data_IF_889566194084
#
_entry.id   IF_889566194084
#
_cell.length_a   1.000
_cell.length_b   1.000
_cell.length_c   1.000
_cell.angle_alpha   90.00
_cell.angle_beta   90.00
_cell.angle_gamma   90.00
#
_symmetry.space_group_name_H-M   'P 1'
#
loop_
_entity.id
_entity.type
_entity.pdbx_description
1 polymer ?
#
# COMPACT_ATOMS: atom_id res chain seq x y z
N UNK A 1 13.65 -5.73 -10.49
CA UNK A 1 13.53 -4.33 -9.92
C UNK A 1 13.93 -4.62 -8.29
N UNK A 2 14.72 -3.61 -7.89
CA UNK A 2 14.61 -3.12 -6.07
C UNK A 2 13.66 -3.16 -5.09
N UNK A 3 13.21 -4.14 -4.60
CA UNK A 3 12.23 -3.65 -3.47
C UNK A 3 12.66 -2.54 -2.56
N UNK A 4 11.56 -1.22 -2.38
CA UNK A 4 12.14 -0.80 -1.43
C UNK A 4 11.76 -0.72 -0.04
N UNK A 5 10.31 -1.35 0.33
CA UNK A 5 9.90 -2.10 1.20
C UNK A 5 8.98 -3.02 0.89
N UNK A 6 8.99 -4.04 2.68
CA UNK A 6 8.12 -4.83 2.25
C UNK A 6 7.40 -5.32 3.74
N UNK A 7 6.06 -6.05 3.92
CA UNK A 7 5.47 -6.13 5.25
C UNK A 7 4.72 -7.39 4.78
N UNK A 8 4.78 -8.52 5.75
CA UNK A 8 3.38 -9.13 6.03
C UNK A 8 2.30 -8.51 6.37
N UNK A 9 1.35 -9.57 5.89
CA UNK A 9 -0.17 -9.41 6.36
C UNK A 9 0.13 -10.04 7.46
N UNK A 10 -1.32 -10.10 8.46
CA UNK A 10 -1.05 -10.14 10.00
C UNK A 10 -1.05 -11.66 9.65
N UNK A 11 -1.58 -12.60 9.20
CA UNK A 11 -1.56 -14.07 9.65
C UNK A 11 -0.77 -14.62 8.84
N UNK A 12 0.56 -13.83 8.26
CA UNK A 12 2.00 -13.95 7.51
C UNK A 12 1.73 -14.99 6.40
N UNK A 13 0.47 -15.12 5.89
CA UNK A 13 0.15 -15.74 4.69
C UNK A 13 0.47 -15.12 3.40
N UNK A 14 0.61 -13.76 3.52
CA UNK A 14 0.83 -12.87 2.30
C UNK A 14 1.98 -11.70 2.50
N UNK A 15 3.13 -11.50 1.80
CA UNK A 15 3.53 -10.28 1.58
C UNK A 15 3.33 -9.23 0.40
N UNK A 16 3.31 -8.51 1.07
CA UNK A 16 3.44 -7.30 0.49
C UNK A 16 5.04 -6.66 0.03
N UNK A 17 4.72 -6.16 -1.24
CA UNK A 17 6.23 -5.32 -1.57
C UNK A 17 5.89 -4.44 -2.52
N UNK A 18 6.87 -3.18 -2.06
CA UNK A 18 6.70 -2.22 -2.91
C UNK A 18 8.01 -1.75 -3.86
N UNK A 19 8.10 -1.39 -5.07
CA UNK A 19 9.05 -1.44 -6.05
C UNK A 19 9.56 0.34 -6.68
N UNK A 20 11.13 0.28 -6.78
CA UNK A 20 11.18 1.67 -7.26
C UNK A 20 10.85 1.93 -8.70
N UNK A 21 10.41 0.52 -9.08
CA UNK A 21 9.38 1.31 -10.51
C UNK A 21 7.68 1.19 -10.62
N UNK A 22 7.86 2.18 -9.17
CA UNK A 22 6.19 2.78 -9.02
C UNK A 22 5.17 1.42 -9.30
N UNK A 23 5.16 0.17 -8.95
CA UNK A 23 4.62 -0.97 -8.77
C UNK A 23 4.35 -1.31 -7.15
N UNK A 24 3.30 -2.21 -6.56
CA UNK A 24 3.16 -3.53 -5.66
C UNK A 24 3.15 -4.30 -5.93
N UNK A 25 3.69 -5.53 -4.82
CA UNK A 25 3.39 -6.83 -5.59
C UNK A 25 2.92 -7.63 -4.39
N UNK A 26 1.86 -8.65 -4.38
CA UNK A 26 1.98 -9.59 -3.30
C UNK A 26 2.32 -10.55 -3.79
N UNK A 27 2.47 -11.42 -2.75
CA UNK A 27 3.26 -12.95 -2.99
C UNK A 27 2.41 -13.49 -1.49
N UNK A 28 2.15 -14.98 -1.95
CA UNK A 28 1.58 -15.94 -1.29
C UNK A 28 2.78 -16.50 -0.40
N UNK A 29 3.13 -16.29 1.08
CA UNK A 29 4.02 -17.44 1.57
C UNK A 29 3.87 -19.17 1.68
N UNK A 30 2.95 -19.11 0.86
CA UNK A 30 2.55 -20.69 1.25
C UNK A 30 2.91 -21.48 -0.30
N UNK A 31 2.59 -20.93 -1.32
CA UNK A 31 2.68 -21.47 -2.80
C UNK A 31 4.34 -20.20 -3.23
N UNK A 32 4.80 -19.30 -2.36
CA UNK A 32 5.61 -18.54 -2.91
C UNK A 32 5.22 -18.03 -4.60
N UNK A 33 4.35 -18.01 -4.74
CA UNK A 33 3.81 -17.30 -6.20
C UNK A 33 3.25 -15.98 -5.77
N UNK A 34 3.59 -15.01 -7.20
CA UNK A 34 2.95 -13.85 -7.66
C UNK A 34 1.33 -13.94 -7.43
N UNK A 35 0.31 -13.40 -6.57
CA UNK A 35 -1.12 -13.06 -6.56
C UNK A 35 -1.44 -12.41 -7.13
N UNK A 36 -0.76 -10.92 -7.45
CA UNK A 36 -1.32 -9.40 -7.54
C UNK A 36 0.19 -8.81 -7.68
N UNK A 37 0.03 -7.87 -8.81
CA UNK A 37 0.65 -6.44 -8.99
C UNK A 37 -0.65 -5.34 -9.25
N UNK A 38 0.10 -4.11 -8.63
CA UNK A 38 -0.82 -3.21 -8.33
C UNK A 38 -0.01 -2.11 -9.44
N UNK A 39 -1.01 -1.69 -9.93
CA UNK A 39 0.21 -0.02 -11.03
C UNK A 39 -0.70 0.82 -11.20
N UNK A 40 -0.20 1.94 -10.24
CA UNK A 40 -0.90 3.35 -10.11
C UNK A 40 -0.42 4.26 -9.68
N UNK A 41 0.86 3.93 -8.68
CA UNK A 41 2.09 5.18 -8.31
C UNK A 41 3.01 5.60 -9.46
N UNK A 42 3.17 6.96 -10.04
CA UNK A 42 3.96 7.23 -11.03
C UNK A 42 5.18 7.42 -10.54
N UNK A 43 5.57 7.39 -9.55
CA UNK A 43 7.18 7.03 -8.61
C UNK A 43 7.60 6.18 -7.95
N UNK A 44 8.80 5.87 -7.26
CA UNK A 44 8.95 4.91 -6.92
C UNK A 44 8.19 4.71 -5.07
N UNK A 45 7.75 3.59 -4.87
CA UNK A 45 6.82 3.46 -3.58
C UNK A 45 7.76 3.25 -2.54
N UNK A 46 7.48 3.99 -1.38
CA UNK A 46 8.43 3.93 -0.27
C UNK A 46 7.93 3.49 0.92
N UNK A 47 7.05 3.41 1.18
CA UNK A 47 5.83 2.06 2.10
C UNK A 47 4.77 1.42 1.73
N UNK A 48 4.03 0.78 2.50
CA UNK A 48 3.15 0.08 2.71
C UNK A 48 2.80 -0.76 3.18
N UNK A 49 1.74 -0.97 3.90
CA UNK A 49 0.81 -1.46 5.14
C UNK A 49 -0.52 -2.20 4.52
N UNK A 50 -1.04 -3.36 5.07
CA UNK A 50 -1.94 -4.07 5.42
C UNK A 50 -2.81 -3.51 6.25
N UNK A 51 -4.12 -3.36 5.78
CA UNK A 51 -5.18 -3.24 6.56
C UNK A 51 -5.55 -4.51 8.24
N UNK A 52 -5.56 -4.22 8.92
CA UNK A 52 -6.04 -5.54 10.08
C UNK A 52 -6.77 -7.00 9.39
N UNK A 53 -7.56 -6.61 8.91
CA UNK A 53 -8.37 -7.57 8.15
C UNK A 53 -7.87 -8.61 6.62
N UNK A 54 -6.54 -7.40 6.46
CA UNK A 54 -6.23 -7.91 4.89
C UNK A 54 -6.82 -7.79 3.90
N UNK A 55 -8.01 -7.07 3.76
CA UNK A 55 -8.68 -6.75 2.40
C UNK A 55 -8.46 -5.48 1.87
N UNK A 56 -7.33 -4.69 2.45
CA UNK A 56 -6.85 -3.57 1.63
C UNK A 56 -5.48 -3.39 2.39
N UNK A 57 -4.43 -2.50 1.45
CA UNK A 57 -3.47 -1.75 1.52
C UNK A 57 -3.31 -0.41 1.13
N UNK A 58 -2.88 0.27 1.63
CA UNK A 58 -2.46 1.58 1.80
C UNK A 58 -0.70 1.62 1.71
N UNK A 59 -0.44 2.65 0.69
CA UNK A 59 1.30 2.36 -0.01
C UNK A 59 1.42 3.98 -0.35
N UNK A 60 2.62 4.60 0.04
CA UNK A 60 2.89 5.71 -0.17
C UNK A 60 4.22 5.92 -1.01
N UNK A 61 4.88 6.95 -1.59
CA UNK A 61 5.67 6.98 -2.81
C UNK A 61 6.15 8.45 -2.89
N UNK A 62 7.28 8.45 -3.96
CA UNK A 62 8.03 9.99 -3.79
C UNK A 62 6.98 10.73 -5.07
N UNK A 63 6.08 10.02 -5.28
CA UNK A 63 5.07 11.20 -6.48
C UNK A 63 3.66 11.78 -5.60
N UNK A 64 4.20 11.56 -4.06
CA UNK A 64 4.06 12.48 -3.31
C UNK A 64 2.10 11.60 -2.49
N UNK A 65 1.88 11.01 -3.77
CA UNK A 65 0.71 10.06 -2.91
C UNK A 65 0.76 8.98 -2.20
N UNK A 66 -0.67 8.94 -1.08
CA UNK A 66 -0.51 7.86 -0.37
C UNK A 66 -2.26 7.27 -1.44
N UNK A 67 -2.02 5.81 -1.60
CA UNK A 67 -3.11 5.46 -1.87
C UNK A 67 -3.57 3.96 -1.45
N UNK A 68 -4.71 4.22 -1.68
CA UNK A 68 -5.65 2.84 -0.75
C UNK A 68 -5.97 2.13 -1.70
N UNK A 69 -6.24 0.85 -1.96
CA UNK A 69 -5.94 -0.22 -2.46
C UNK A 69 -7.17 -1.35 -2.22
N UNK A 70 -7.67 -1.56 -2.98
CA UNK A 70 -9.10 -3.14 -2.66
C UNK A 70 -8.26 -4.06 -3.18
N UNK A 71 -7.80 -4.43 -2.31
CA UNK A 71 -7.19 -6.35 -2.65
C UNK A 71 -8.21 -7.82 -2.58
N UNK A 72 -9.37 -7.67 -2.20
CA UNK A 72 -10.32 -8.78 -2.01
C UNK A 72 -10.36 -9.77 -3.01
N UNK A 73 -10.42 -11.01 -2.92
CA UNK A 73 -10.90 -12.17 -4.44
C UNK A 73 -9.22 -12.10 -4.84
N UNK A 74 -8.46 -12.76 -3.94
CA UNK A 74 -7.34 -13.61 -4.44
C UNK A 74 -7.47 -14.76 -4.81
N UNK A 75 -7.94 -15.23 -5.83
CA UNK A 75 -7.94 -16.41 -6.79
C UNK A 75 -6.55 -17.09 -7.45
N UNK A 76 -6.85 -18.22 -8.27
CA UNK A 76 -5.59 -18.93 -8.37
C UNK A 76 -5.01 -17.98 -9.83
N UNK A 77 -5.33 -17.14 -10.01
CA UNK A 77 -4.56 -15.93 -11.44
C UNK A 77 -3.69 -14.86 -10.69
N UNK A 78 -2.82 -14.62 -11.21
CA UNK A 78 -1.81 -13.15 -10.71
C UNK A 78 -3.17 -12.34 -11.44
N UNK A 79 -3.50 -11.57 -10.77
CA UNK A 79 -4.65 -10.41 -10.77
C UNK A 79 -4.01 -8.52 -10.99
N UNK A 80 -4.07 -8.02 -12.05
CA UNK A 80 -3.69 -6.55 -12.03
C UNK A 80 -4.55 -5.72 -11.83
N UNK A 81 -4.26 -4.33 -11.09
CA UNK A 81 -5.01 -3.60 -10.36
C UNK A 81 -4.35 -2.65 -11.13
N UNK A 82 -5.22 -1.94 -12.21
CA UNK A 82 -4.16 -0.41 -12.93
C UNK A 82 -4.34 0.73 -12.28
N UNK A 83 -5.09 0.79 -10.94
CA UNK A 83 -5.36 1.94 -10.12
C UNK A 83 -5.72 1.73 -8.94
N UNK A 84 -5.42 2.82 -7.82
CA UNK A 84 -5.97 2.48 -6.42
C UNK A 84 -7.41 2.95 -6.54
N UNK A 85 -7.91 2.51 -5.37
CA UNK A 85 -9.68 2.89 -5.09
C UNK A 85 -9.74 4.30 -4.50
N UNK A 86 -8.70 4.63 -4.16
CA UNK A 86 -8.27 5.89 -3.45
C UNK A 86 -7.22 7.09 -3.27
N UNK A 87 -7.26 8.34 -3.95
CA UNK A 87 -5.47 8.66 -3.35
C UNK A 87 -6.10 9.68 -2.70
N UNK A 88 -5.13 9.60 -1.52
CA UNK A 88 -5.14 10.51 -0.42
C UNK A 88 -4.45 11.46 -0.99
N UNK A 89 -5.08 13.06 -0.81
CA UNK A 89 -4.08 13.82 -1.16
C UNK A 89 -3.94 15.18 -0.09
N UNK A 90 -2.53 15.70 0.33
CA UNK A 90 -1.87 16.41 1.51
C UNK A 90 -1.02 16.64 1.46
N UNK A 91 -0.08 15.37 1.39
CA UNK A 91 1.47 15.46 1.52
C UNK A 91 2.40 16.93 0.11
N UNK A 92 2.86 17.76 0.11
CA UNK A 92 3.49 18.84 -0.99
C UNK A 92 5.25 17.91 -1.43
N UNK A 93 5.67 16.78 -0.77
CA UNK A 93 6.38 15.84 -1.11
C UNK A 93 6.43 14.62 -0.77
N UNK A 94 7.75 13.88 -1.26
CA UNK A 94 7.64 12.55 -1.38
C UNK A 94 7.11 11.47 0.28
N UNK A 95 6.05 10.84 0.17
CA UNK A 95 5.95 10.38 1.14
C UNK A 95 6.38 9.14 1.77
N UNK A 96 6.65 9.56 2.90
CA UNK A 96 7.95 8.30 3.67
C UNK A 96 7.42 7.10 4.70
N UNK A 97 6.24 6.98 5.19
CA UNK A 97 6.00 6.59 6.32
C UNK A 97 4.77 6.00 6.16
N UNK A 98 3.94 5.24 6.61
CA UNK A 98 2.83 4.83 6.85
C UNK A 98 2.12 4.38 8.10
N UNK A 99 0.92 4.59 8.64
CA UNK A 99 0.89 3.34 9.63
C UNK A 99 -0.81 3.46 9.62
N UNK A 100 -1.39 1.94 9.69
CA UNK A 100 -2.57 1.78 9.43
C UNK A 100 -3.01 1.69 11.16
N UNK A 101 -4.38 2.07 11.88
CA UNK A 101 -4.76 2.52 13.19
C UNK A 101 -5.60 0.66 13.26
N UNK A 102 -4.78 -0.12 13.87
CA UNK A 102 -5.20 -1.28 14.15
C UNK A 102 -6.36 -1.53 14.81
N UNK A 103 -6.95 -0.69 15.56
CA UNK A 103 -8.54 -0.50 15.84
C UNK A 103 -9.23 0.07 15.32
N UNK A 104 -8.74 0.64 14.45
CA UNK A 104 -10.26 1.44 13.32
C UNK A 104 -9.87 1.25 11.57
N UNK A 105 -10.30 0.35 11.09
CA UNK A 105 -9.94 0.46 10.07
C UNK A 105 -10.39 1.71 8.54
N UNK A 106 -11.20 2.77 9.20
CA UNK A 106 -11.17 3.94 8.54
C UNK A 106 -10.10 5.13 9.04
N UNK A 107 -8.98 4.83 10.02
CA UNK A 107 -8.19 5.61 10.24
C UNK A 107 -6.86 5.05 9.97
N UNK A 108 -5.56 6.15 9.33
CA UNK A 108 -4.39 5.57 9.07
C UNK A 108 -3.64 6.96 9.48
N UNK A 109 -2.13 6.90 9.37
CA UNK A 109 -1.76 8.40 9.50
C UNK A 109 -0.42 8.07 8.50
N UNK A 110 0.25 9.44 7.74
CA UNK A 110 1.55 9.10 6.91
C UNK A 110 2.09 10.53 7.52
N UNK A 111 3.43 10.18 7.09
CA UNK A 111 4.70 11.46 7.30
C UNK A 111 5.62 11.37 5.61
N UNK A 112 6.02 12.46 5.89
CA UNK A 112 6.45 13.13 4.31
C UNK A 112 7.52 13.76 4.48
N UNK A 113 8.72 14.03 3.25
CA UNK A 113 9.70 15.20 3.60
C UNK A 113 9.39 16.74 3.43
N UNK A 114 8.07 16.97 3.44
CA UNK A 114 7.41 18.10 3.65
C UNK A 114 7.12 18.22 4.98
N UNK A 115 7.69 17.42 5.59
CA UNK A 115 7.63 17.59 7.57
C UNK A 115 5.95 17.68 8.23
N UNK A 116 5.57 17.01 7.27
CA UNK A 116 4.10 16.71 7.71
C UNK A 116 3.48 15.09 8.29
N UNK A 117 3.01 15.73 9.52
CA UNK A 117 2.09 14.42 9.79
C UNK A 117 0.65 14.39 9.34
N UNK A 118 -0.11 13.60 8.80
CA UNK A 118 -1.31 13.73 8.51
C UNK A 118 -2.00 12.57 8.69
N UNK A 119 -3.11 12.88 9.74
CA UNK A 119 -4.24 11.73 10.10
C UNK A 119 -5.19 11.93 9.22
N UNK A 120 -5.74 10.85 8.33
CA UNK A 120 -6.47 10.14 7.59
C UNK A 120 -7.88 9.81 8.03
N UNK A 121 -9.07 9.79 7.70
CA UNK A 121 -10.24 9.45 7.61
C UNK A 121 -10.46 8.42 6.26
N UNK A 122 -10.57 7.42 6.12
CA UNK A 122 -10.65 6.67 5.14
C UNK A 122 -12.03 6.24 4.34
N UNK A 123 -13.19 6.43 5.50
CA UNK A 123 -14.49 6.87 4.88
C UNK A 123 -15.08 8.32 4.20
N UNK A 124 -14.57 9.22 4.71
CA UNK A 124 -14.46 10.76 3.43
C UNK A 124 -13.49 10.60 2.49
N UNK A 125 -12.37 10.20 2.56
CA UNK A 125 -11.49 10.17 1.34
C UNK A 125 -10.45 11.86 2.01
#
# INVERSE_FOLDING_TARGET
SAATCCRFNHNGEQVLAGSQNATLHIFSTVSFEELMVLKGHLLGVRACVFSFDSSQILSCGTDQMVCLWNIGGLDRHVKVVNAPSLILRGHTQGVRALSWNPRDVHAACSSGDDGRLIVWDLTTG
#
